data_IF_322475692899
#
_entry.id   IF_322475692899
#
_cell.length_a   1.000
_cell.length_b   1.000
_cell.length_c   1.000
_cell.angle_alpha   90.00
_cell.angle_beta   90.00
_cell.angle_gamma   90.00
#
_symmetry.space_group_name_H-M   'P 1'
#
loop_
_entity.id
_entity.type
_entity.pdbx_description
1 polymer ?
#
# COMPACT_ATOMS: atom_id res chain seq x y z
N UNK A 1 -0.40 7.33 18.04
CA UNK A 1 0.69 7.31 17.72
C UNK A 1 0.63 8.68 16.98
N UNK A 2 1.89 9.27 16.72
CA UNK A 2 2.01 10.50 16.55
C UNK A 2 2.93 10.04 14.99
N UNK A 3 2.33 10.41 14.05
CA UNK A 3 2.81 9.80 12.58
C UNK A 3 3.12 11.54 11.88
N UNK A 4 4.40 11.67 11.38
CA UNK A 4 5.01 12.85 10.30
C UNK A 4 4.11 12.41 9.42
N UNK A 5 4.68 14.36 8.60
CA UNK A 5 3.92 14.35 7.37
C UNK A 5 4.14 13.51 5.82
N UNK A 6 6.23 12.79 6.29
CA UNK A 6 6.55 11.76 5.31
C UNK A 6 5.84 10.58 5.59
N UNK A 7 5.38 10.22 6.90
CA UNK A 7 4.69 9.11 7.20
C UNK A 7 3.55 8.67 6.07
N UNK A 8 2.54 10.03 6.19
CA UNK A 8 1.23 9.83 5.90
C UNK A 8 1.63 9.89 4.14
N UNK A 9 2.42 10.58 3.45
CA UNK A 9 2.34 10.86 2.01
C UNK A 9 2.65 9.65 1.13
N UNK A 10 3.70 8.87 2.07
CA UNK A 10 4.05 6.99 1.59
C UNK A 10 2.82 6.18 1.73
N UNK A 11 2.16 6.02 2.81
CA UNK A 11 0.83 5.44 3.05
C UNK A 11 0.11 5.98 2.00
N UNK A 12 -0.63 7.24 1.56
CA UNK A 12 -1.11 7.64 0.89
C UNK A 12 -0.78 7.33 -0.71
N UNK A 13 0.52 7.02 -1.10
CA UNK A 13 1.10 6.71 -1.87
C UNK A 13 0.66 5.26 -2.42
N UNK A 14 0.85 4.55 -1.44
CA UNK A 14 0.92 3.03 -1.71
C UNK A 14 -0.92 2.41 -1.29
N UNK A 15 -1.32 3.63 -0.72
CA UNK A 15 -3.13 3.27 -0.74
C UNK A 15 -3.81 3.65 -1.99
N UNK A 16 -2.93 4.77 -2.78
CA UNK A 16 -3.65 4.98 -4.13
C UNK A 16 -3.01 3.58 -5.17
N UNK A 17 -1.93 3.29 -5.02
CA UNK A 17 -1.48 1.97 -6.50
C UNK A 17 -2.68 0.73 -5.42
N UNK A 18 -2.78 0.68 -4.53
CA UNK A 18 -3.48 -0.96 -3.62
C UNK A 18 -4.63 -0.47 -4.47
N UNK A 19 -5.73 0.78 -4.32
CA UNK A 19 -6.94 1.09 -5.22
C UNK A 19 -6.97 1.31 -5.95
N UNK A 20 -5.84 1.11 -6.87
CA UNK A 20 -5.92 0.74 -8.61
C UNK A 20 -5.79 -0.45 -8.89
N UNK A 21 -5.11 -1.16 -8.04
CA UNK A 21 -4.94 -2.76 -8.65
C UNK A 21 -6.61 -3.29 -8.19
N UNK A 22 -7.12 -2.91 -7.07
CA UNK A 22 -7.70 -3.97 -6.84
C UNK A 22 -9.40 -3.37 -7.86
N UNK A 23 -9.32 -1.78 -8.05
CA UNK A 23 -10.22 -1.39 -8.91
C UNK A 23 -10.11 -1.85 -10.70
N UNK A 24 -9.30 -2.34 -10.99
CA UNK A 24 -8.55 -2.93 -12.06
C UNK A 24 -9.39 -4.58 -11.99
N UNK A 25 -8.68 -5.32 -10.63
CA UNK A 25 -9.10 -6.58 -10.71
C UNK A 25 -10.67 -6.84 -10.66
N UNK A 26 -11.34 -5.92 -9.71
CA UNK A 26 -12.70 -5.52 -10.57
C UNK A 26 -13.32 -5.42 -11.28
N UNK A 27 -12.83 -4.90 -11.83
CA UNK A 27 -13.29 -4.50 -13.61
C UNK A 27 -13.40 -5.37 -14.60
N UNK A 28 -11.97 -6.32 -14.06
CA UNK A 28 -11.90 -7.35 -14.83
C UNK A 28 -12.18 -8.51 -14.48
N UNK A 29 -12.64 -9.06 -13.62
CA UNK A 29 -13.10 -9.65 -12.84
C UNK A 29 -13.15 -11.49 -13.71
N UNK A 30 -12.85 -12.50 -13.70
CA UNK A 30 -12.90 -13.75 -14.17
C UNK A 30 -11.85 -13.67 -15.52
N UNK A 31 -11.21 -12.81 -15.64
CA UNK A 31 -9.77 -12.60 -16.54
C UNK A 31 -8.65 -12.72 -15.59
N UNK A 32 -7.33 -13.48 -16.41
CA UNK A 32 -6.22 -13.48 -15.06
C UNK A 32 -5.67 -12.17 -15.49
N UNK A 33 -5.47 -11.45 -16.07
CA UNK A 33 -5.27 -9.87 -15.61
C UNK A 33 -5.81 -9.44 -14.01
N UNK A 34 -7.24 -9.80 -13.92
CA UNK A 34 -7.57 -9.77 -12.35
C UNK A 34 -6.85 -10.33 -11.41
N UNK A 35 -6.84 -11.55 -11.71
CA UNK A 35 -6.14 -12.06 -10.44
C UNK A 35 -4.49 -11.80 -10.16
N UNK A 36 -3.71 -10.93 -11.37
CA UNK A 36 -2.69 -10.77 -10.98
C UNK A 36 -2.98 -9.47 -10.07
N UNK A 37 -3.46 -8.70 -10.80
CA UNK A 37 -3.85 -7.04 -10.16
C UNK A 37 -4.37 -7.71 -9.20
N UNK A 38 -4.81 -8.83 -7.93
CA UNK A 38 -5.27 -8.90 -6.88
C UNK A 38 -3.99 -9.31 -5.72
N UNK A 39 -2.93 -10.06 -6.25
CA UNK A 39 -1.90 -10.45 -5.76
C UNK A 39 -1.10 -9.22 -5.81
N UNK A 40 -0.85 -8.76 -6.55
CA UNK A 40 -0.06 -7.40 -7.14
C UNK A 40 -0.51 -6.33 -5.57
N UNK A 41 -1.91 -6.59 -5.39
CA UNK A 41 -2.59 -5.13 -4.30
C UNK A 41 -2.58 -5.95 -2.86
N UNK A 42 -2.51 -7.25 -2.87
CA UNK A 42 -2.15 -8.12 -1.27
C UNK A 42 -0.20 -7.79 -1.32
N UNK A 43 0.70 -8.10 -2.58
CA UNK A 43 2.06 -7.47 -2.28
C UNK A 43 2.10 -6.44 -1.47
N UNK A 44 1.40 -5.47 -2.79
CA UNK A 44 1.76 -4.18 -2.23
C UNK A 44 1.47 -4.08 -0.95
N UNK A 45 0.64 -4.49 -0.22
CA UNK A 45 0.04 -4.13 1.33
C UNK A 45 1.02 -4.39 2.13
N UNK A 46 1.98 -5.44 1.67
CA UNK A 46 2.61 -5.98 2.81
C UNK A 46 3.97 -5.23 2.60
N UNK A 47 4.41 -4.78 1.26
CA UNK A 47 5.57 -4.11 1.56
C UNK A 47 5.19 -2.30 2.20
N UNK A 48 4.16 -1.82 1.46
CA UNK A 48 3.42 -0.91 2.45
C UNK A 48 4.39 -0.87 4.29
N UNK A 49 2.95 -2.28 4.42
CA UNK A 49 3.50 -2.32 6.15
C UNK A 49 5.26 -2.24 6.57
N UNK A 50 5.57 -2.80 5.64
CA UNK A 50 7.09 -2.85 6.14
C UNK A 50 7.83 -1.84 5.31
N UNK A 51 7.69 -0.80 4.78
CA UNK A 51 7.95 0.42 4.35
C UNK A 51 7.76 1.47 5.82
N UNK A 52 6.44 1.48 6.35
CA UNK A 52 5.74 1.82 7.46
C UNK A 52 6.43 1.80 8.66
N UNK A 53 6.46 0.27 9.21
CA UNK A 53 7.11 -0.06 10.55
C UNK A 53 8.45 0.24 10.08
N UNK A 54 9.54 0.32 9.15
CA UNK A 54 10.85 0.50 9.36
C UNK A 54 10.56 2.23 9.49
N UNK A 55 9.65 3.07 9.05
CA UNK A 55 9.82 4.59 8.79
C UNK A 55 9.60 4.66 11.00
N UNK A 56 8.59 4.09 11.42
CA UNK A 56 8.23 4.54 12.87
C UNK A 56 10.00 3.62 13.47
N UNK A 57 10.14 2.61 13.37
CA UNK A 57 11.17 2.81 14.08
C UNK A 57 12.70 3.22 13.98
N UNK A 58 12.35 4.52 12.88
CA UNK A 58 13.53 5.23 12.65
C UNK A 58 13.01 6.64 12.42
N UNK A 59 12.09 7.42 12.47
CA UNK A 59 12.05 8.63 12.47
C UNK A 59 11.79 8.57 14.17
N UNK A 60 12.16 10.40 14.33
CA UNK A 60 12.35 10.82 15.81
C UNK A 60 10.61 11.41 16.03
N UNK A 61 9.70 11.60 15.05
CA UNK A 61 8.76 12.23 14.90
C UNK A 61 7.59 11.22 15.24
N UNK A 62 7.78 9.84 14.90
CA UNK A 62 7.12 8.94 14.65
C UNK A 62 7.00 8.08 16.07
N UNK A 63 5.89 7.42 16.54
CA UNK A 63 6.45 7.35 17.90
C UNK A 63 4.71 7.47 19.02
#
# INVERSE_FOLDING_TARGET
MKTCRRFSTVRAEYEREIRYMLAHSERYEGKPAAKSSAKQATSAKQRMARALSSHVGRCPECG
#
